data_IF_097650985151
#
_entry.id   IF_097650985151
#
_cell.length_a   1.000
_cell.length_b   1.000
_cell.length_c   1.000
_cell.angle_alpha   90.00
_cell.angle_beta   90.00
_cell.angle_gamma   90.00
#
_symmetry.space_group_name_H-M   'P 1'
#
loop_
_entity.id
_entity.type
_entity.pdbx_description
1 polymer ?
#
# COMPACT_ATOMS: atom_id res chain seq x y z
N UNK A 1 10.04 34.34 -1.25
CA UNK A 1 10.03 33.26 -0.12
C UNK A 1 8.19 33.42 -0.42
N UNK A 2 8.19 32.05 -0.89
CA UNK A 2 6.70 31.65 -1.53
C UNK A 2 6.03 29.82 -0.37
N UNK A 3 5.01 31.27 0.28
CA UNK A 3 5.01 30.21 1.24
C UNK A 3 4.09 28.70 0.97
N UNK A 4 4.41 28.07 1.80
CA UNK A 4 3.86 26.45 1.56
C UNK A 4 2.17 26.33 1.63
N UNK A 5 1.62 26.31 0.75
CA UNK A 5 0.01 26.21 0.62
C UNK A 5 -0.36 25.77 1.93
N UNK A 6 -1.16 26.59 3.00
CA UNK A 6 -1.91 26.01 4.16
C UNK A 6 -2.77 24.99 4.14
N UNK A 7 -2.64 23.58 4.08
CA UNK A 7 -3.64 22.68 4.18
C UNK A 7 -4.65 23.42 4.78
N UNK A 8 -6.04 23.26 4.55
CA UNK A 8 -7.35 23.23 5.17
C UNK A 8 -7.46 22.29 5.98
N UNK A 9 -7.91 22.73 7.44
CA UNK A 9 -8.76 22.43 8.48
C UNK A 9 -9.25 20.97 8.03
N UNK A 10 -8.45 19.98 8.49
CA UNK A 10 -9.12 18.35 8.37
C UNK A 10 -9.89 18.27 9.50
N UNK A 11 -10.94 17.62 9.60
CA UNK A 11 -12.07 17.15 10.54
C UNK A 11 -11.52 15.99 11.14
N UNK A 12 -11.04 15.39 12.42
CA UNK A 12 -10.67 14.24 12.65
C UNK A 12 -11.74 13.69 12.58
N UNK A 13 -11.64 12.26 11.42
CA UNK A 13 -12.73 11.40 11.31
C UNK A 13 -12.22 9.67 12.53
N UNK A 14 -13.50 9.56 13.12
CA UNK A 14 -13.25 8.30 13.98
C UNK A 14 -12.56 6.99 13.22
N UNK A 15 -12.66 6.23 13.45
CA UNK A 15 -11.53 5.05 13.42
C UNK A 15 -12.80 3.91 12.70
N UNK A 16 -12.59 3.32 11.71
CA UNK A 16 -13.68 2.46 10.53
C UNK A 16 -13.88 1.23 12.07
N UNK A 17 -12.86 1.10 12.37
CA UNK A 17 -12.76 -0.56 13.50
C UNK A 17 -13.25 -0.14 15.28
N UNK A 18 -13.72 1.02 15.57
CA UNK A 18 -13.98 1.58 16.52
C UNK A 18 -15.55 1.88 16.47
N UNK A 19 -15.88 2.50 15.27
CA UNK A 19 -16.93 2.47 14.87
C UNK A 19 -18.03 1.24 14.81
N UNK A 20 -17.21 0.55 14.33
CA UNK A 20 -17.75 -1.26 14.38
C UNK A 20 -17.82 -2.14 15.94
N UNK A 21 -17.35 -1.59 16.55
CA UNK A 21 -16.65 -2.09 17.95
C UNK A 21 -17.94 -1.34 18.55
N UNK A 22 -18.50 -0.19 17.77
CA UNK A 22 -19.53 0.58 18.75
C UNK A 22 -20.75 0.06 18.59
N UNK A 23 -21.35 -0.26 17.05
CA UNK A 23 -22.28 -0.21 16.42
C UNK A 23 -21.84 -1.22 15.42
N UNK A 24 -21.75 -2.27 15.15
CA UNK A 24 -21.34 -3.15 13.68
C UNK A 24 -22.53 -2.71 12.58
N UNK A 25 -24.31 -2.59 13.13
CA UNK A 25 -25.39 -2.81 12.42
C UNK A 25 -25.41 -1.11 11.35
N UNK A 26 -24.47 -0.16 12.08
CA UNK A 26 -24.55 1.51 11.36
C UNK A 26 -23.45 1.68 10.58
N UNK A 27 -23.91 2.06 9.51
CA UNK A 27 -22.88 2.80 8.46
C UNK A 27 -23.50 4.06 8.10
N UNK A 28 -22.28 5.16 8.67
CA UNK A 28 -22.43 6.49 8.30
C UNK A 28 -22.76 6.88 6.84
N UNK A 29 -23.42 7.72 6.34
CA UNK A 29 -23.64 8.20 5.37
C UNK A 29 -22.63 9.10 4.90
N UNK A 30 -21.34 9.53 4.80
CA UNK A 30 -20.13 9.46 4.09
C UNK A 30 -19.32 8.31 3.58
N UNK A 31 -20.02 7.10 4.06
CA UNK A 31 -19.49 5.81 3.50
C UNK A 31 -20.22 5.41 2.57
N UNK A 32 -21.51 5.78 2.50
CA UNK A 32 -22.14 4.99 1.36
C UNK A 32 -21.96 5.56 -0.15
N UNK A 33 -21.66 4.52 -0.42
CA UNK A 33 -21.31 5.03 -2.08
C UNK A 33 -22.46 4.93 -2.83
N UNK A 34 -22.55 6.18 -3.87
CA UNK A 34 -23.78 6.31 -4.56
C UNK A 34 -24.20 4.84 -5.64
N UNK A 35 -25.54 4.70 -5.81
CA UNK A 35 -26.10 3.77 -6.69
C UNK A 35 -25.44 3.58 -8.17
N UNK A 36 -25.14 4.95 -8.45
CA UNK A 36 -24.43 4.88 -9.79
C UNK A 36 -22.73 4.65 -9.85
N UNK A 37 -22.28 4.43 -8.64
CA UNK A 37 -20.82 4.33 -8.44
C UNK A 37 -20.62 2.63 -7.88
N UNK A 38 -22.23 2.06 -7.46
CA UNK A 38 -22.54 0.66 -7.20
C UNK A 38 -22.47 -0.11 -9.14
N UNK A 39 -23.46 0.79 -9.67
CA UNK A 39 -23.85 0.26 -10.80
C UNK A 39 -22.28 0.15 -11.46
N UNK A 40 -21.45 1.08 -11.51
CA UNK A 40 -20.34 1.19 -12.05
C UNK A 40 -19.51 -0.50 -11.94
N UNK A 41 -19.12 -0.10 -10.72
CA UNK A 41 -18.29 -1.12 -10.27
C UNK A 41 -19.03 -2.45 -10.12
N UNK A 42 -20.09 -2.78 -10.38
CA UNK A 42 -20.86 -3.98 -10.97
C UNK A 42 -20.73 -4.23 -12.58
N UNK A 43 -20.83 -3.31 -13.31
CA UNK A 43 -20.51 -3.32 -14.74
C UNK A 43 -19.40 -3.78 -15.00
N UNK A 44 -19.18 -5.20 -14.92
CA UNK A 44 -17.41 -6.26 -15.06
C UNK A 44 -17.42 -6.83 -16.54
N UNK A 45 -17.82 -6.38 -17.72
CA UNK A 45 -17.78 -6.96 -18.91
C UNK A 45 -16.41 -7.66 -19.04
N UNK A 46 -15.52 -7.95 -18.47
CA UNK A 46 -14.10 -8.31 -18.74
C UNK A 46 -13.37 -9.34 -17.57
N UNK A 47 -14.34 -9.46 -17.01
CA UNK A 47 -13.71 -10.53 -15.15
C UNK A 47 -13.67 -12.10 -15.63
N UNK A 48 -13.98 -12.20 -16.85
CA UNK A 48 -14.03 -13.76 -17.41
C UNK A 48 -12.17 -14.10 -17.85
N UNK A 49 -11.57 -13.16 -17.56
CA UNK A 49 -9.74 -13.37 -17.61
C UNK A 49 -9.47 -13.57 -16.81
N UNK A 50 -9.06 -14.30 -16.34
CA UNK A 50 -7.63 -14.85 -15.19
C UNK A 50 -6.45 -13.56 -14.89
N UNK A 51 -6.26 -12.74 -14.20
CA UNK A 51 -5.02 -12.32 -13.51
C UNK A 51 -3.78 -12.94 -14.08
N UNK A 52 -2.86 -12.36 -14.99
CA UNK A 52 -1.70 -12.69 -15.40
C UNK A 52 -0.89 -13.11 -14.26
N UNK A 53 -0.33 -14.06 -14.12
CA UNK A 53 0.69 -14.39 -13.29
C UNK A 53 1.73 -14.56 -13.60
N UNK A 54 3.32 -13.87 -12.63
CA UNK A 54 4.73 -13.56 -13.69
C UNK A 54 5.53 -14.66 -12.81
N UNK A 55 6.21 -15.08 -13.12
CA UNK A 55 7.36 -16.05 -12.56
C UNK A 55 8.39 -15.13 -12.57
N UNK A 56 9.07 -14.57 -11.38
CA UNK A 56 9.95 -13.87 -11.18
C UNK A 56 11.43 -14.09 -11.52
N UNK A 57 12.11 -15.58 -10.81
CA UNK A 57 12.46 -16.26 -11.27
C UNK A 57 13.02 -16.54 -12.56
N UNK A 58 12.40 -17.10 -13.35
CA UNK A 58 12.08 -16.80 -14.82
C UNK A 58 11.98 -15.87 -15.31
N UNK A 59 11.24 -14.85 -14.76
CA UNK A 59 11.45 -13.28 -15.72
C UNK A 59 13.36 -12.58 -15.38
N UNK A 60 14.01 -12.74 -13.82
CA UNK A 60 15.50 -12.16 -13.58
C UNK A 60 16.38 -13.23 -14.57
N UNK A 61 16.30 -14.10 -14.86
CA UNK A 61 16.68 -14.82 -16.01
C UNK A 61 16.94 -14.51 -17.76
N UNK A 62 16.03 -13.61 -17.80
CA UNK A 62 16.03 -13.04 -18.92
C UNK A 62 14.94 -13.91 -19.90
N UNK A 63 14.08 -14.97 -19.40
CA UNK A 63 13.69 -15.96 -20.06
C UNK A 63 12.40 -15.64 -21.42
N UNK A 64 12.72 -15.48 -22.30
CA UNK A 64 11.85 -14.62 -23.34
C UNK A 64 10.32 -14.76 -23.47
N UNK A 65 9.65 -16.21 -23.10
CA UNK A 65 8.46 -16.31 -22.87
C UNK A 65 7.85 -15.39 -21.54
N UNK A 66 8.48 -15.31 -20.43
CA UNK A 66 8.00 -14.90 -19.26
C UNK A 66 8.22 -13.33 -19.47
N UNK A 67 9.61 -12.64 -20.33
CA UNK A 67 9.20 -11.32 -20.67
C UNK A 67 8.07 -10.80 -21.60
N UNK A 68 7.70 -11.66 -22.44
CA UNK A 68 6.62 -11.76 -23.15
C UNK A 68 4.80 -11.64 -22.79
N UNK A 69 5.24 -12.54 -21.53
CA UNK A 69 4.05 -12.59 -20.92
C UNK A 69 4.16 -10.84 -19.86
N UNK A 70 5.04 -10.68 -19.20
CA UNK A 70 5.10 -9.52 -19.02
C UNK A 70 4.70 -8.69 -19.36
N UNK A 71 5.34 -8.44 -20.82
CA UNK A 71 5.37 -7.45 -21.74
C UNK A 71 3.94 -7.03 -21.70
N UNK A 72 2.74 -8.08 -22.24
CA UNK A 72 1.26 -8.16 -22.06
C UNK A 72 0.68 -7.62 -20.85
N UNK A 73 1.17 -8.30 -19.93
CA UNK A 73 0.87 -7.99 -18.56
C UNK A 73 0.62 -6.36 -18.48
N UNK A 74 2.07 -6.01 -18.22
CA UNK A 74 1.96 -4.40 -18.57
C UNK A 74 1.30 -3.53 -19.41
N UNK A 75 0.76 -4.16 -20.76
CA UNK A 75 0.47 -3.64 -21.71
C UNK A 75 -1.15 -3.19 -21.49
N UNK A 76 -1.52 -4.24 -21.45
CA UNK A 76 -3.25 -5.06 -21.32
C UNK A 76 -3.94 -4.96 -20.12
N UNK A 77 -3.09 -5.31 -18.92
CA UNK A 77 -3.63 -5.46 -18.05
C UNK A 77 -3.44 -4.05 -16.59
N UNK A 78 -1.92 -3.27 -16.87
CA UNK A 78 -1.55 -2.61 -15.68
C UNK A 78 -1.16 -3.58 -14.61
N UNK A 79 -1.87 -4.75 -14.55
CA UNK A 79 -2.38 -5.37 -13.02
C UNK A 79 -1.31 -6.97 -13.33
N UNK A 80 -0.68 -7.44 -12.31
CA UNK A 80 -0.68 -8.82 -12.26
C UNK A 80 -0.06 -9.33 -10.57
N UNK A 81 -0.35 -10.83 -10.82
CA UNK A 81 0.77 -11.53 -9.81
C UNK A 81 1.80 -11.66 -9.68
N UNK A 82 2.78 -12.50 -9.12
CA UNK A 82 3.77 -12.15 -8.77
C UNK A 82 4.10 -14.07 -8.12
N UNK A 83 4.78 -14.81 -8.56
CA UNK A 83 5.18 -15.81 -7.73
C UNK A 83 6.85 -16.14 -7.82
N UNK A 84 7.24 -17.06 -7.59
CA UNK A 84 8.70 -17.59 -7.27
C UNK A 84 9.56 -16.19 -6.90
N UNK A 85 9.18 -14.81 -6.42
CA UNK A 85 9.73 -14.28 -6.59
C UNK A 85 10.75 -13.70 -4.81
N UNK A 86 11.12 -14.89 -4.26
CA UNK A 86 12.18 -14.93 -3.64
C UNK A 86 11.65 -14.52 -2.22
N UNK A 87 10.83 -13.92 -1.86
CA UNK A 87 11.07 -13.50 -0.45
C UNK A 87 10.49 -14.45 0.50
N UNK A 88 11.18 -14.79 1.52
CA UNK A 88 10.54 -15.79 2.91
C UNK A 88 9.31 -16.06 3.51
N UNK A 89 8.61 -16.95 3.01
CA UNK A 89 7.19 -17.18 3.58
C UNK A 89 7.03 -16.97 4.83
N UNK A 90 7.87 -17.59 6.17
CA UNK A 90 8.34 -16.77 7.34
C UNK A 90 8.67 -15.41 7.63
N UNK A 91 9.24 -14.63 6.97
CA UNK A 91 9.00 -13.28 6.69
C UNK A 91 7.87 -12.63 6.38
N UNK A 92 6.96 -13.14 5.65
CA UNK A 92 5.54 -12.60 5.08
C UNK A 92 4.60 -12.72 5.82
N UNK A 93 4.65 -14.01 6.81
CA UNK A 93 3.76 -14.52 7.97
C UNK A 93 4.19 -13.60 8.95
N UNK A 94 5.38 -13.32 9.64
CA UNK A 94 5.48 -12.24 10.20
C UNK A 94 5.31 -10.87 10.33
N UNK A 95 5.83 -10.51 8.74
CA UNK A 95 4.39 -8.94 8.68
C UNK A 95 3.16 -9.13 8.79
N UNK A 96 2.26 -10.02 8.32
CA UNK A 96 0.84 -10.05 8.40
C UNK A 96 1.05 -10.68 9.87
N UNK A 97 1.57 -11.07 10.76
CA UNK A 97 1.20 -10.93 12.61
C UNK A 97 1.52 -9.82 13.19
N UNK A 98 2.44 -9.32 12.85
CA UNK A 98 2.72 -8.17 13.48
C UNK A 98 1.85 -6.57 12.90
N UNK A 99 1.06 -6.93 11.79
CA UNK A 99 0.29 -5.68 11.26
C UNK A 99 -0.95 -6.29 12.18
N UNK A 100 -1.57 -7.29 12.32
CA UNK A 100 -2.72 -7.94 12.47
C UNK A 100 -3.02 -7.54 14.22
N UNK A 101 -1.20 -7.57 15.36
CA UNK A 101 -1.01 -7.42 16.51
C UNK A 101 -1.11 -5.84 16.52
N UNK A 102 -0.38 -5.14 15.96
CA UNK A 102 -0.62 -3.64 16.33
C UNK A 102 -2.55 -3.03 15.60
N UNK A 103 -2.94 -3.82 14.88
CA UNK A 103 -4.38 -3.13 14.50
C UNK A 103 -5.65 -3.98 16.16
N UNK A 104 -4.95 -4.94 16.48
CA UNK A 104 -5.82 -5.43 17.62
C UNK A 104 -4.81 -4.67 19.13
N UNK A 105 -4.73 -3.85 19.02
CA UNK A 105 -4.11 -3.02 19.98
C UNK A 105 -5.43 -1.89 20.73
N UNK A 106 -5.87 -1.84 21.76
CA UNK A 106 -6.28 -0.35 21.93
C UNK A 106 -6.30 0.93 21.24
N UNK A 107 -7.50 1.48 21.52
CA UNK A 107 -6.89 2.65 20.26
C UNK A 107 -6.56 3.78 20.60
N UNK A 108 -5.88 4.09 22.33
CA UNK A 108 -5.21 4.69 22.92
C UNK A 108 -3.28 4.20 22.51
N UNK A 109 -2.99 3.17 22.27
CA UNK A 109 -2.09 2.82 22.07
C UNK A 109 -1.73 2.97 20.24
N UNK A 110 -2.82 2.86 19.69
CA UNK A 110 -2.85 2.84 18.46
C UNK A 110 -2.42 4.30 17.83
N UNK A 111 -3.63 5.69 18.69
CA UNK A 111 -3.58 7.21 19.08
C UNK A 111 -2.27 7.56 19.15
N UNK A 112 -1.38 6.75 20.16
CA UNK A 112 0.00 6.98 19.93
C UNK A 112 0.70 7.64 18.57
N UNK A 113 0.41 7.01 17.42
CA UNK A 113 1.27 7.00 15.90
C UNK A 113 0.04 8.12 15.14
N UNK A 114 -0.72 8.55 15.70
CA UNK A 114 -1.69 8.80 14.85
C UNK A 114 -1.29 10.28 13.59
N UNK A 115 -1.73 9.90 12.46
CA UNK A 115 -1.81 11.10 11.45
C UNK A 115 -2.17 12.58 11.93
N UNK A 116 -0.95 13.52 12.00
CA UNK A 116 -1.38 15.01 12.45
C UNK A 116 -1.80 15.45 11.15
N UNK A 117 -2.43 16.43 10.93
CA UNK A 117 -3.56 17.36 9.89
C UNK A 117 -2.58 17.73 9.38
N UNK A 118 -1.07 18.10 9.31
CA UNK A 118 -0.07 18.23 8.53
C UNK A 118 0.49 17.62 7.77
N UNK A 119 0.45 16.08 8.22
CA UNK A 119 1.51 15.06 7.65
C UNK A 119 0.54 14.08 6.90
N UNK A 120 0.79 13.21 6.47
CA UNK A 120 0.29 12.00 5.32
C UNK A 120 0.86 10.45 5.86
N UNK A 121 1.51 10.83 7.18
CA UNK A 121 1.81 9.39 7.80
C UNK A 121 1.92 9.08 9.44
N UNK A 122 1.47 7.99 9.65
CA UNK A 122 1.17 7.84 10.86
C UNK A 122 -0.22 6.61 10.83
N UNK A 123 -1.00 6.58 11.80
CA UNK A 123 -2.18 5.97 11.69
C UNK A 123 -3.21 6.45 11.77
N UNK A 124 -4.33 6.22 11.29
CA UNK A 124 -5.77 6.72 11.08
C UNK A 124 -6.27 6.95 9.69
N UNK A 125 -7.01 7.45 9.63
CA UNK A 125 -7.70 7.82 8.04
C UNK A 125 -6.52 9.69 7.59
N UNK A 126 -6.35 9.22 6.13
CA UNK A 126 -5.95 9.86 5.42
C UNK A 126 -7.06 11.76 5.60
N UNK A 127 -6.45 13.08 5.62
CA UNK A 127 -7.42 14.14 5.40
C UNK A 127 -8.66 13.84 4.30
N UNK A 128 -9.99 14.36 4.59
CA UNK A 128 -11.01 14.58 4.12
C UNK A 128 -10.68 16.10 3.15
N UNK A 129 -10.64 16.05 1.96
CA UNK A 129 -10.30 17.32 1.45
C UNK A 129 -11.76 18.12 0.87
N UNK A 130 -12.88 17.51 1.19
CA UNK A 130 -13.96 17.79 0.84
C UNK A 130 -14.92 17.10 1.20
N UNK A 131 -16.40 18.04 1.50
CA UNK A 131 -17.31 17.25 2.91
C UNK A 131 -18.22 16.47 2.14
N UNK A 132 -18.23 16.10 0.64
CA UNK A 132 -18.68 15.58 -0.53
C UNK A 132 -18.14 14.37 -0.53
N UNK A 133 -16.61 13.87 0.09
CA UNK A 133 -16.18 12.70 -0.46
C UNK A 133 -16.77 11.67 0.52
N UNK A 134 -17.03 10.63 -0.52
CA UNK A 134 -16.98 8.89 0.24
C UNK A 134 -15.83 8.59 0.26
N UNK A 135 -15.75 8.36 1.82
CA UNK A 135 -14.69 7.85 2.39
C UNK A 135 -14.62 6.54 2.76
N UNK A 136 -13.43 5.69 2.44
CA UNK A 136 -12.70 4.71 2.40
C UNK A 136 -13.68 3.63 4.12
N UNK A 137 -13.95 2.32 3.52
CA UNK A 137 -14.07 1.55 4.99
C UNK A 137 -12.84 0.94 5.37
N UNK A 138 -12.28 1.75 5.54
CA UNK A 138 -10.60 1.43 6.14
C UNK A 138 -10.11 1.90 7.23
N UNK A 139 -9.46 2.01 7.92
CA UNK A 139 -7.79 2.38 9.06
C UNK A 139 -6.60 1.82 8.16
N UNK A 140 -5.97 2.92 8.45
CA UNK A 140 -4.55 2.58 7.85
C UNK A 140 -3.53 2.83 8.85
N UNK A 141 -1.84 2.12 8.82
CA UNK A 141 -1.16 3.07 9.20
C UNK A 141 -0.32 3.07 8.40
N UNK A 142 -0.08 4.54 7.85
CA UNK A 142 1.36 4.43 6.95
C UNK A 142 2.53 4.90 6.92
N UNK A 143 3.97 4.30 6.95
CA UNK A 143 5.27 4.48 7.00
C UNK A 143 5.81 4.71 5.61
N UNK A 144 7.01 5.99 5.75
CA UNK A 144 7.99 5.70 5.09
C UNK A 144 8.81 5.12 5.71
N UNK A 145 9.33 4.17 4.32
CA UNK A 145 10.33 2.74 4.71
C UNK A 145 11.43 3.13 4.11
N UNK A 146 11.93 3.57 3.28
CA UNK A 146 13.28 4.03 2.53
C UNK A 146 12.58 5.32 1.71
N UNK A 147 14.00 6.38 1.78
CA UNK A 147 15.63 6.28 2.02
C UNK A 147 15.56 6.50 3.78
N UNK A 148 16.14 5.60 4.72
CA UNK A 148 15.83 5.96 5.70
C UNK A 148 16.07 7.34 6.59
N UNK A 149 16.87 8.07 5.90
CA UNK A 149 16.57 9.54 6.51
C UNK A 149 15.72 10.22 6.36
N UNK A 150 14.34 9.59 5.60
CA UNK A 150 13.51 10.31 5.85
C UNK A 150 12.50 10.35 6.39
N UNK A 151 12.48 8.09 7.15
CA UNK A 151 11.74 7.88 8.08
C UNK A 151 11.19 9.19 9.17
N UNK A 152 9.92 9.23 9.57
CA UNK A 152 9.19 9.78 10.84
C UNK A 152 9.46 9.23 11.47
N UNK A 153 10.41 8.71 12.72
CA UNK A 153 9.77 7.65 13.65
C UNK A 153 9.05 7.62 14.54
N UNK A 154 8.81 8.57 15.01
CA UNK A 154 7.26 9.48 16.10
C UNK A 154 6.66 8.40 15.47
N UNK A 155 5.80 8.04 14.00
CA UNK A 155 5.02 7.27 13.85
C UNK A 155 5.57 5.84 13.78
N UNK A 156 6.35 5.02 14.03
CA UNK A 156 6.62 3.79 14.15
C UNK A 156 6.37 3.16 14.94
N UNK A 157 5.47 2.36 15.34
CA UNK A 157 4.75 1.10 16.47
C UNK A 157 6.02 1.09 16.91
N UNK A 158 6.25 0.96 18.40
CA UNK A 158 7.27 0.11 19.19
C UNK A 158 6.55 -0.71 19.69
N UNK A 159 5.40 -1.69 19.16
CA UNK A 159 4.54 -1.92 20.31
C UNK A 159 3.58 -2.54 18.30
N UNK A 160 3.95 -4.58 18.16
CA UNK A 160 4.14 -5.19 18.76
C UNK A 160 5.79 -5.14 19.38
N UNK A 161 6.63 -6.22 19.80
CA UNK A 161 8.06 -6.35 19.73
C UNK A 161 8.45 -6.57 18.59
N UNK A 162 9.68 -5.82 18.37
CA UNK A 162 10.01 -6.73 16.65
C UNK A 162 9.63 -5.87 15.68
N UNK A 163 8.68 -5.02 15.82
CA UNK A 163 7.44 -4.24 14.49
C UNK A 163 8.78 -3.54 13.63
N UNK A 164 9.36 -2.98 13.89
CA UNK A 164 10.42 -2.06 13.39
C UNK A 164 11.45 -3.21 12.32
N UNK A 165 11.64 -3.77 12.67
CA UNK A 165 12.87 -5.20 12.46
C UNK A 165 12.13 -5.61 11.23
N UNK A 166 10.73 -6.37 11.75
CA UNK A 166 10.23 -7.50 10.39
C UNK A 166 9.65 -6.37 9.55
N UNK A 167 9.15 -4.68 9.92
CA UNK A 167 8.98 -4.12 8.49
C UNK A 167 10.15 -3.85 7.68
N UNK A 168 11.33 -3.18 8.25
CA UNK A 168 12.74 -3.36 7.73
C UNK A 168 12.81 -4.50 6.78
N UNK A 169 13.25 -5.42 7.41
CA UNK A 169 13.40 -7.10 6.30
C UNK A 169 12.81 -6.73 5.22
N UNK A 170 10.95 -7.19 5.98
CA UNK A 170 10.14 -6.90 4.31
C UNK A 170 10.43 -6.26 3.68
N UNK A 171 10.02 -4.67 3.68
CA UNK A 171 10.49 -3.40 3.08
C UNK A 171 11.95 -3.68 2.48
N UNK A 172 12.34 -4.14 2.81
CA UNK A 172 13.85 -4.23 1.96
C UNK A 172 13.50 -5.79 0.88
N UNK A 173 12.86 -6.78 0.83
CA UNK A 173 13.00 -7.77 0.33
C UNK A 173 11.78 -7.29 -1.14
N UNK A 174 10.73 -6.62 -0.81
CA UNK A 174 10.03 -5.94 -1.54
C UNK A 174 10.32 -4.84 -2.38
N UNK A 175 11.30 -4.21 -1.85
CA UNK A 175 11.95 -3.42 -2.73
C UNK A 175 12.96 -3.91 -3.77
N UNK A 176 13.79 -5.18 -3.30
CA UNK A 176 14.65 -5.76 -3.73
C UNK A 176 13.53 -6.79 -5.51
N UNK A 177 12.31 -7.22 -5.36
CA UNK A 177 11.17 -7.52 -6.17
C UNK A 177 10.99 -6.14 -6.68
N UNK A 178 10.77 -5.19 -6.47
CA UNK A 178 10.03 -3.51 -7.22
C UNK A 178 11.21 -3.63 -8.21
N UNK A 179 12.71 -3.21 -7.35
CA UNK A 179 13.77 -2.79 -8.44
C UNK A 179 13.97 -3.69 -9.89
N UNK A 180 13.98 -5.39 -9.78
CA UNK A 180 14.09 -6.22 -10.46
C UNK A 180 13.01 -6.36 -11.83
N UNK A 181 11.51 -6.03 -11.25
CA UNK A 181 10.58 -5.36 -12.22
C UNK A 181 10.85 -4.34 -12.96
N UNK A 182 11.37 -3.02 -12.52
CA UNK A 182 11.31 -1.64 -13.64
C UNK A 182 12.66 -2.51 -14.16
N UNK A 183 13.22 -2.68 -13.25
CA UNK A 183 14.69 -3.73 -14.57
C UNK A 183 14.64 -4.44 -15.77
N UNK A 184 13.45 -5.14 -15.14
CA UNK A 184 12.76 -5.85 -16.37
C UNK A 184 11.98 -5.30 -17.03
N UNK A 185 11.09 -4.23 -17.12
CA UNK A 185 10.39 -3.75 -17.74
C UNK A 185 11.22 -2.64 -19.30
N UNK A 186 12.64 -2.18 -18.16
CA UNK A 186 13.53 -1.81 -19.14
C UNK A 186 14.01 -2.52 -20.34
N UNK A 187 13.97 -3.89 -19.88
CA UNK A 187 14.09 -4.36 -20.74
C UNK A 187 13.01 -4.91 -22.21
N UNK A 188 11.77 -5.00 -21.97
CA UNK A 188 10.83 -5.28 -22.52
C UNK A 188 10.54 -3.88 -23.64
N UNK A 189 11.27 -2.63 -22.78
CA UNK A 189 10.95 -1.25 -23.56
C UNK A 189 12.13 -1.35 -24.73
N UNK A 190 12.84 -2.22 -24.97
CA UNK A 190 14.09 -2.49 -25.97
C UNK A 190 15.36 -1.50 -25.41
N UNK A 191 15.07 -1.03 -23.85
CA UNK A 191 16.19 -0.66 -23.03
C UNK A 191 17.20 -1.33 -22.29
N UNK A 192 18.43 -1.13 -22.61
CA UNK A 192 19.42 -1.82 -21.65
C UNK A 192 18.73 -1.82 -19.91
N UNK A 193 18.86 -3.48 -19.37
CA UNK A 193 18.75 -3.76 -18.06
C UNK A 193 19.27 -2.34 -17.07
N UNK A 194 18.20 -2.37 -16.25
CA UNK A 194 18.11 -1.06 -15.04
C UNK A 194 18.57 0.24 -15.51
N UNK A 195 18.01 0.83 -16.82
CA UNK A 195 17.93 2.03 -17.33
C UNK A 195 16.97 2.85 -16.64
N UNK A 196 15.53 2.21 -16.44
CA UNK A 196 14.12 2.66 -16.42
C UNK A 196 14.39 3.03 -14.76
N UNK A 197 14.97 2.25 -13.93
CA UNK A 197 15.40 2.16 -12.45
C UNK A 197 16.49 3.28 -11.87
N UNK A 198 17.80 3.58 -12.92
CA UNK A 198 18.52 4.36 -13.06
C UNK A 198 17.93 5.34 -13.12
N UNK A 199 16.62 6.01 -13.83
CA UNK A 199 15.74 7.00 -14.02
C UNK A 199 15.27 7.70 -12.51
N UNK A 200 15.26 6.98 -11.77
CA UNK A 200 14.25 7.49 -10.91
C UNK A 200 14.94 8.38 -9.77
N UNK A 201 16.89 7.92 -9.85
CA UNK A 201 17.95 8.72 -9.19
C UNK A 201 17.63 7.84 -7.74
N UNK A 202 16.98 8.59 -6.47
CA UNK A 202 16.68 8.26 -5.76
C UNK A 202 15.26 7.25 -5.38
N UNK A 203 14.88 5.96 -5.06
CA UNK A 203 14.09 5.48 -5.06
C UNK A 203 13.25 5.79 -3.33
N UNK A 204 11.84 6.07 -3.56
CA UNK A 204 10.96 6.37 -2.60
C UNK A 204 9.79 5.40 -2.06
N UNK A 205 9.87 4.81 -0.91
CA UNK A 205 9.16 3.63 -0.61
C UNK A 205 8.47 3.97 0.60
N UNK A 206 6.96 3.73 0.33
CA UNK A 206 5.50 3.64 1.84
C UNK A 206 5.14 2.77 1.87
N UNK A 207 5.16 2.16 2.82
CA UNK A 207 4.14 0.85 3.58
C UNK A 207 3.04 1.69 3.99
N UNK A 208 1.65 1.01 3.22
CA UNK A 208 0.52 1.11 4.21
C UNK A 208 -0.03 0.38 3.88
N UNK A 209 -0.15 -0.19 5.68
CA UNK A 209 -1.37 -1.49 5.88
C UNK A 209 -2.63 -0.85 6.04
N UNK A 210 -3.67 -1.63 5.53
CA UNK A 210 -4.58 -0.94 5.91
C UNK A 210 -5.67 -2.39 6.28
N UNK A 211 -6.78 -2.05 7.28
CA UNK A 211 -7.49 -2.49 7.70
C UNK A 211 -9.21 -2.38 7.46
N UNK A 212 -9.18 -3.97 7.05
CA UNK A 212 -10.97 -3.34 6.52
C UNK A 212 -11.76 -4.39 7.85
N UNK A 213 -12.88 -3.53 8.51
CA UNK A 213 -13.13 -4.08 9.70
C UNK A 213 -14.67 -4.68 8.97
N UNK A 214 -15.34 -5.69 9.09
CA UNK A 214 -16.44 -6.52 9.03
C UNK A 214 -17.38 -5.42 8.72
#
# INVERSE_FOLDING_TARGET
MEEAPTLAPSIPLENVQEMVRNDPLHVPIGYVTSQEELEKANYMPHLSSEIPVIDLALLSNGNKEELLKFDVACKEWGFFQIVNHGVQTELMQKMKDAASEFFNLPIEEKNKYAMVSSETHGYGKGCVVSGEQTLDWSDSLILITYPTQYRKLQFWPKTPEGFMEIIEAYASEVRRVGEELLSSMSVIMGMRKHVLFGLHKESYQVLRLNYYPP
#
